data_IF_948545358048
#
_entry.id   IF_948545358048
#
_cell.length_a   1.000
_cell.length_b   1.000
_cell.length_c   1.000
_cell.angle_alpha   90.00
_cell.angle_beta   90.00
_cell.angle_gamma   90.00
#
_symmetry.space_group_name_H-M   'P 1'
#
loop_
_entity.id
_entity.type
_entity.pdbx_description
1 polymer ?
#
# COMPACT_ATOMS: atom_id res chain seq x y z
N UNK A 1 72.59 -3.74 -11.00
CA UNK A 1 71.90 -2.40 -10.93
C UNK A 1 70.55 -2.24 -11.37
N UNK A 2 69.66 -2.63 -10.75
CA UNK A 2 67.88 -2.87 -11.61
C UNK A 2 67.22 -1.97 -10.29
N UNK A 3 67.09 -0.89 -11.29
CA UNK A 3 65.79 0.77 -10.03
C UNK A 3 64.48 -0.03 -10.07
N UNK A 4 63.52 -0.20 -9.84
CA UNK A 4 62.82 -0.76 -9.12
C UNK A 4 61.79 0.77 -9.08
N UNK A 5 61.13 1.10 -10.31
CA UNK A 5 60.05 2.13 -10.40
C UNK A 5 59.10 1.70 -9.69
N UNK A 6 58.08 1.91 -8.95
CA UNK A 6 56.38 2.10 -8.33
C UNK A 6 55.67 3.26 -8.90
N UNK A 7 54.77 2.22 -9.48
CA UNK A 7 53.57 2.63 -9.95
C UNK A 7 52.56 3.34 -9.13
N UNK A 8 52.36 4.69 -8.48
CA UNK A 8 51.19 4.75 -7.58
C UNK A 8 50.29 5.07 -8.80
N UNK A 9 48.93 4.01 -8.13
CA UNK A 9 47.90 4.38 -8.93
C UNK A 9 46.66 4.78 -7.84
N UNK A 10 46.75 6.47 -8.28
CA UNK A 10 45.92 6.83 -7.56
C UNK A 10 44.32 6.81 -8.55
N UNK A 11 43.59 5.94 -7.40
CA UNK A 11 42.12 6.17 -7.68
C UNK A 11 41.52 7.14 -7.27
N UNK A 12 41.00 7.76 -8.25
CA UNK A 12 39.64 8.91 -8.32
C UNK A 12 38.61 8.18 -8.43
N UNK A 13 38.11 7.74 -7.35
CA UNK A 13 36.90 7.43 -6.75
C UNK A 13 35.48 8.67 -7.41
N UNK A 14 35.31 8.57 -8.90
CA UNK A 14 34.03 8.96 -8.86
C UNK A 14 33.07 8.34 -8.88
N UNK A 15 32.38 9.15 -7.58
CA UNK A 15 30.98 8.91 -6.60
C UNK A 15 30.42 8.93 -7.98
N UNK A 16 30.03 7.94 -8.77
CA UNK A 16 28.57 8.16 -9.66
C UNK A 16 26.78 8.12 -8.62
N UNK A 17 26.52 9.50 -8.21
CA UNK A 17 25.78 9.40 -7.47
C UNK A 17 24.15 9.05 -8.77
N UNK A 18 24.16 7.82 -8.70
CA UNK A 18 22.73 6.98 -9.73
C UNK A 18 21.62 7.96 -8.47
N UNK A 19 21.48 9.05 -9.13
CA UNK A 19 19.63 9.57 -8.64
C UNK A 19 18.67 8.46 -9.06
N UNK A 20 18.28 7.41 -8.94
CA UNK A 20 17.16 6.45 -8.52
C UNK A 20 16.24 7.57 -8.64
N UNK A 21 15.83 8.11 -9.67
CA UNK A 21 14.34 8.13 -9.72
C UNK A 21 13.62 6.79 -9.75
N UNK A 22 12.82 6.78 -8.29
CA UNK A 22 11.67 5.35 -8.42
C UNK A 22 10.56 5.57 -9.89
N UNK A 23 11.29 5.44 -11.16
CA UNK A 23 10.60 5.41 -12.14
C UNK A 23 9.91 4.12 -11.30
N UNK A 24 8.22 4.28 -10.88
CA UNK A 24 7.91 2.37 -10.63
C UNK A 24 7.65 1.77 -11.58
N UNK A 25 8.37 0.71 -11.34
CA UNK A 25 8.95 -0.07 -12.06
C UNK A 25 8.01 -0.52 -12.63
N UNK A 26 7.27 -0.26 -14.35
CA UNK A 26 6.60 -0.93 -14.78
C UNK A 26 6.04 -2.59 -14.68
N UNK A 27 5.18 -3.32 -13.64
CA UNK A 27 5.10 -4.76 -13.38
C UNK A 27 4.43 -5.45 -14.43
N UNK A 28 4.63 -5.39 -15.57
CA UNK A 28 4.10 -6.12 -16.76
C UNK A 28 4.04 -7.57 -16.35
N UNK A 29 2.20 -8.14 -15.94
CA UNK A 29 2.69 -9.43 -15.96
C UNK A 29 3.05 -10.03 -17.24
N UNK A 30 3.73 -10.83 -17.33
CA UNK A 30 4.06 -11.95 -18.51
C UNK A 30 3.12 -13.00 -18.28
N UNK A 31 1.69 -12.71 -17.94
CA UNK A 31 0.56 -13.75 -17.78
C UNK A 31 -0.21 -13.76 -19.18
N UNK A 32 -0.42 -14.52 -19.94
CA UNK A 32 -1.42 -15.33 -20.40
C UNK A 32 -2.67 -15.33 -19.90
N UNK A 33 -3.84 -14.25 -20.41
CA UNK A 33 -4.87 -13.97 -19.13
C UNK A 33 -5.77 -15.61 -19.86
N UNK A 34 -6.39 -16.44 -18.69
CA UNK A 34 -6.90 -17.46 -19.13
C UNK A 34 -8.44 -16.74 -20.31
N UNK A 35 -7.76 -17.78 -21.30
CA UNK A 35 -9.03 -17.25 -22.68
C UNK A 35 -10.63 -18.44 -21.80
N UNK A 36 -10.97 -17.92 -20.29
CA UNK A 36 -11.97 -18.41 -19.88
C UNK A 36 -13.20 -17.59 -20.25
N UNK A 37 -13.94 -17.54 -21.10
CA UNK A 37 -15.28 -16.88 -20.64
C UNK A 37 -15.61 -17.22 -19.46
N UNK A 38 -15.09 -15.69 -18.25
CA UNK A 38 -15.54 -16.05 -17.18
C UNK A 38 -17.11 -15.62 -16.92
N UNK A 39 -17.97 -16.14 -18.12
CA UNK A 39 -19.77 -15.79 -17.62
C UNK A 39 -20.21 -14.38 -17.24
N UNK A 40 -19.52 -13.62 -17.31
CA UNK A 40 -19.87 -12.01 -17.40
C UNK A 40 -20.99 -11.37 -18.27
N UNK A 41 -22.01 -11.46 -18.32
CA UNK A 41 -22.81 -11.10 -19.50
C UNK A 41 -23.04 -9.22 -19.35
N UNK A 42 -21.81 -8.96 -19.97
CA UNK A 42 -21.95 -7.29 -20.67
C UNK A 42 -23.39 -6.86 -21.32
N UNK A 43 -23.70 -5.70 -20.38
CA UNK A 43 -24.94 -4.99 -20.45
C UNK A 43 -24.75 -4.52 -22.42
N UNK A 44 -25.92 -4.46 -23.08
CA UNK A 44 -25.89 -3.78 -24.54
C UNK A 44 -26.15 -2.60 -23.24
N UNK A 45 -25.14 -1.17 -23.78
CA UNK A 45 -25.34 0.37 -24.05
C UNK A 45 -26.36 0.65 -25.48
N UNK A 46 -27.24 1.57 -24.73
CA UNK A 46 -27.82 2.38 -25.83
C UNK A 46 -26.79 3.61 -26.58
N UNK A 47 -25.80 4.11 -25.74
CA UNK A 47 -25.00 5.40 -26.32
C UNK A 47 -24.04 4.47 -26.97
N UNK A 48 -23.26 5.53 -27.76
CA UNK A 48 -22.02 5.40 -28.24
C UNK A 48 -21.10 5.95 -27.83
N UNK A 49 -20.19 5.35 -26.90
CA UNK A 49 -19.45 6.32 -26.62
C UNK A 49 -18.07 6.55 -27.25
N UNK A 50 -17.43 6.40 -29.04
CA UNK A 50 -17.14 6.58 -29.17
C UNK A 50 -16.25 7.87 -29.00
N UNK A 51 -17.17 9.00 -29.28
CA UNK A 51 -16.59 10.43 -29.16
C UNK A 51 -15.93 10.94 -27.51
N UNK A 52 -16.35 10.35 -26.52
CA UNK A 52 -16.85 10.77 -25.43
C UNK A 52 -15.33 9.82 -24.76
N UNK A 53 -14.94 8.46 -25.12
CA UNK A 53 -13.86 8.20 -24.89
C UNK A 53 -12.11 8.56 -25.49
N UNK A 54 -12.67 8.66 -26.91
CA UNK A 54 -11.54 9.89 -27.82
C UNK A 54 -11.46 10.59 -26.88
N UNK A 55 -12.12 11.88 -26.44
CA UNK A 55 -11.99 13.25 -25.80
C UNK A 55 -11.09 12.78 -24.64
N UNK A 56 -11.43 11.52 -24.17
CA UNK A 56 -10.96 11.00 -22.36
C UNK A 56 -9.53 11.34 -22.77
N UNK A 57 -9.18 10.25 -23.77
CA UNK A 57 -8.04 9.58 -24.30
C UNK A 57 -7.03 10.24 -24.93
N UNK A 58 -7.58 11.72 -25.44
CA UNK A 58 -6.96 12.49 -26.30
C UNK A 58 -5.31 12.55 -25.61
N UNK A 59 -4.44 12.81 -26.81
CA UNK A 59 -3.07 12.96 -26.02
C UNK A 59 -2.26 11.72 -25.27
N UNK A 60 -2.92 10.57 -25.44
CA UNK A 60 -2.61 9.63 -25.04
C UNK A 60 -1.90 8.63 -26.04
N UNK A 61 -0.63 8.13 -25.04
CA UNK A 61 0.17 7.08 -26.28
C UNK A 61 0.13 5.67 -25.69
N UNK A 62 -1.00 4.85 -26.64
CA UNK A 62 -0.83 3.83 -26.18
C UNK A 62 -2.06 2.72 -25.31
N UNK A 63 -2.20 1.52 -24.85
CA UNK A 63 -2.97 1.14 -24.49
C UNK A 63 -3.10 1.60 -22.95
N UNK A 64 -1.72 1.56 -21.88
CA UNK A 64 -1.26 1.69 -20.74
C UNK A 64 -2.52 3.48 -20.37
N UNK A 65 -1.85 3.99 -20.78
CA UNK A 65 -1.89 5.63 -20.96
C UNK A 65 -3.61 5.68 -21.37
N UNK A 66 -3.86 4.92 -22.00
CA UNK A 66 -6.01 5.45 -22.33
C UNK A 66 -6.38 4.88 -21.10
N UNK A 67 -5.86 3.63 -20.73
CA UNK A 67 -6.74 2.72 -19.20
C UNK A 67 -6.43 3.51 -18.58
N UNK A 68 -5.17 4.35 -18.03
CA UNK A 68 -4.84 4.82 -17.40
C UNK A 68 -5.93 6.53 -17.11
N UNK A 69 -6.16 7.16 -17.87
CA UNK A 69 -7.16 8.35 -18.71
C UNK A 69 -8.53 7.59 -18.42
N UNK A 70 -9.07 6.91 -18.67
CA UNK A 70 -10.39 6.43 -18.34
C UNK A 70 -10.74 6.43 -17.00
N UNK A 71 -9.64 5.21 -16.46
CA UNK A 71 -9.82 4.90 -14.63
C UNK A 71 -9.93 6.68 -14.00
N UNK A 72 -8.93 7.13 -14.06
CA UNK A 72 -8.63 9.00 -13.94
C UNK A 72 -9.96 9.26 -13.73
N UNK A 73 -10.45 9.22 -15.28
CA UNK A 73 -11.68 9.99 -15.28
C UNK A 73 -13.16 9.27 -14.35
N UNK A 74 -13.16 7.99 -14.36
CA UNK A 74 -14.16 7.31 -13.70
C UNK A 74 -14.13 7.73 -12.26
N UNK A 75 -13.00 7.30 -11.69
CA UNK A 75 -12.48 8.22 -10.29
C UNK A 75 -13.44 9.25 -10.05
N UNK A 76 -12.64 10.04 -10.58
CA UNK A 76 -12.82 11.53 -10.61
C UNK A 76 -14.42 11.92 -10.40
N UNK A 77 -15.34 10.78 -11.25
CA UNK A 77 -16.54 11.65 -11.98
C UNK A 77 -17.87 10.92 -11.33
N UNK A 78 -17.31 9.82 -11.40
CA UNK A 78 -18.43 8.62 -10.83
C UNK A 78 -18.41 8.24 -9.50
N UNK A 79 -19.70 8.69 -8.40
CA UNK A 79 -19.99 8.38 -7.42
C UNK A 79 -20.39 6.61 -6.91
N UNK A 80 -20.00 6.19 -5.43
CA UNK A 80 -20.81 5.18 -5.07
C UNK A 80 -22.09 5.09 -5.02
N UNK A 81 -23.00 4.01 -5.48
CA UNK A 81 -24.24 4.47 -5.43
C UNK A 81 -24.81 3.31 -4.07
N UNK A 82 -24.77 3.67 -2.53
CA UNK A 82 -24.99 3.44 -1.25
C UNK A 82 -26.41 3.11 -1.56
N UNK A 83 -27.50 3.32 -2.38
CA UNK A 83 -28.47 2.63 -2.57
C UNK A 83 -28.66 1.16 -3.32
N UNK A 84 -27.75 1.37 -4.12
CA UNK A 84 -27.61 0.05 -4.83
C UNK A 84 -28.74 -0.23 -5.81
N UNK A 85 -29.07 0.52 -6.54
CA UNK A 85 -30.01 0.72 -7.87
C UNK A 85 -29.39 0.69 -8.98
N UNK A 86 -28.16 0.94 -9.27
CA UNK A 86 -27.14 1.52 -10.55
C UNK A 86 -26.38 0.46 -10.32
N UNK A 87 -27.11 -0.34 -11.89
CA UNK A 87 -25.76 -1.73 -12.13
C UNK A 87 -25.29 -2.01 -13.61
N UNK A 88 -25.78 -0.86 -14.71
CA UNK A 88 -25.42 -0.81 -15.48
C UNK A 88 -24.93 0.62 -16.23
N UNK A 89 -23.78 0.52 -17.03
CA UNK A 89 -23.48 1.90 -18.08
C UNK A 89 -24.40 3.29 -17.98
N UNK A 90 -25.19 2.75 -18.91
CA UNK A 90 -26.15 3.73 -18.92
C UNK A 90 -26.81 4.72 -18.19
N UNK A 91 -27.08 3.94 -17.01
CA UNK A 91 -27.41 5.03 -15.76
C UNK A 91 -26.75 5.11 -14.89
N UNK A 92 -25.17 4.78 -15.24
CA UNK A 92 -24.07 5.07 -14.59
C UNK A 92 -23.70 6.31 -15.21
N UNK A 93 -23.46 6.62 -16.25
CA UNK A 93 -23.09 8.20 -17.29
C UNK A 93 -24.25 8.46 -16.87
N UNK A 94 -25.51 8.66 -17.07
CA UNK A 94 -26.17 9.65 -16.96
C UNK A 94 -26.45 10.21 -15.45
N UNK A 95 -26.34 9.44 -14.22
CA UNK A 95 -26.43 9.60 -12.60
C UNK A 95 -25.13 9.82 -12.36
N UNK A 96 -24.21 9.87 -12.81
CA UNK A 96 -23.21 9.91 -12.17
C UNK A 96 -22.45 9.29 -11.07
N UNK A 97 -23.01 7.86 -10.97
CA UNK A 97 -22.98 6.94 -9.94
C UNK A 97 -23.82 5.83 -10.35
N UNK A 98 -23.05 4.76 -9.30
CA UNK A 98 -23.46 3.55 -9.66
C UNK A 98 -22.69 2.49 -8.78
N UNK A 99 -23.27 1.13 -8.66
CA UNK A 99 -22.44 0.02 -7.87
C UNK A 99 -20.75 -0.53 -9.08
N UNK A 100 -19.86 -1.05 -7.80
CA UNK A 100 -19.26 -1.95 -8.79
C UNK A 100 -19.24 -2.68 -10.16
N UNK A 101 -20.56 -3.23 -10.12
CA UNK A 101 -20.69 -4.03 -11.85
C UNK A 101 -20.87 -2.59 -12.79
N UNK A 102 -21.44 -1.41 -12.72
CA UNK A 102 -21.64 -0.47 -13.06
C UNK A 102 -20.43 0.42 -13.79
N UNK A 103 -19.46 0.38 -12.69
CA UNK A 103 -18.31 1.23 -13.17
C UNK A 103 -17.42 0.26 -13.49
N UNK A 104 -17.63 -1.09 -13.84
CA UNK A 104 -17.04 -2.30 -14.53
C UNK A 104 -17.36 -1.81 -16.31
N UNK A 105 -18.87 -2.11 -16.24
CA UNK A 105 -19.29 -1.85 -17.40
C UNK A 105 -19.14 -0.79 -18.36
N UNK A 106 -19.02 0.47 -17.17
CA UNK A 106 -18.85 1.83 -18.04
C UNK A 106 -17.20 1.80 -18.53
N UNK A 107 -16.12 1.31 -17.42
CA UNK A 107 -15.06 1.11 -18.30
C UNK A 107 -14.69 0.39 -19.67
N UNK A 108 -15.53 -0.69 -19.57
CA UNK A 108 -15.18 -1.76 -20.60
C UNK A 108 -16.13 -1.13 -21.78
N UNK A 109 -17.01 -0.58 -21.69
CA UNK A 109 -17.80 0.15 -22.87
C UNK A 109 -16.87 1.59 -23.47
N UNK A 110 -16.41 2.30 -22.41
CA UNK A 110 -15.11 3.13 -22.88
C UNK A 110 -14.07 2.98 -23.40
N UNK A 111 -13.59 1.64 -22.78
CA UNK A 111 -12.13 1.26 -23.58
C UNK A 111 -12.20 0.12 -24.60
N UNK A 112 -13.46 -0.48 -24.75
CA UNK A 112 -13.71 -0.80 -26.15
C UNK A 112 -13.63 -0.24 -27.42
N UNK A 113 -14.26 1.15 -26.81
CA UNK A 113 -14.44 2.48 -27.72
C UNK A 113 -13.06 2.95 -28.48
N UNK A 114 -12.02 3.29 -27.90
CA UNK A 114 -10.63 3.31 -27.82
C UNK A 114 -10.08 2.04 -28.59
N UNK A 115 -10.26 0.72 -28.63
CA UNK A 115 -9.68 -0.33 -29.28
C UNK A 115 -8.82 -1.14 -27.95
N UNK A 116 -9.50 -0.40 -26.13
CA UNK A 116 -8.70 -1.81 -25.66
C UNK A 116 -9.41 -2.70 -24.97
N UNK A 117 -8.93 -3.92 -25.03
CA UNK A 117 -9.81 -5.08 -24.62
C UNK A 117 -9.26 -4.71 -23.02
N UNK A 118 -10.57 -5.38 -22.66
CA UNK A 118 -10.76 -5.37 -21.43
C UNK A 118 -11.81 -6.51 -20.57
N UNK A 119 -11.65 -7.45 -19.20
CA UNK A 119 -11.87 -8.59 -18.60
C UNK A 119 -12.25 -7.70 -17.53
N UNK A 120 -14.09 -8.34 -17.37
CA UNK A 120 -14.67 -8.14 -15.63
C UNK A 120 -14.47 -9.06 -14.80
N UNK A 121 -13.72 -9.03 -14.08
CA UNK A 121 -13.45 -10.04 -13.24
C UNK A 121 -14.47 -9.77 -11.81
N UNK A 122 -15.22 -10.94 -11.43
CA UNK A 122 -16.28 -11.36 -10.61
C UNK A 122 -15.52 -12.12 -9.08
N UNK A 123 -15.77 -11.61 -7.97
CA UNK A 123 -15.65 -12.29 -7.06
C UNK A 123 -16.05 -11.94 -5.52
N UNK A 124 -15.58 -11.69 -4.39
CA UNK A 124 -15.21 -11.01 -3.10
C UNK A 124 -14.48 -10.35 -2.59
N UNK A 125 -14.96 -9.17 -2.34
CA UNK A 125 -14.22 -8.38 -1.36
C UNK A 125 -13.72 -8.63 0.20
N UNK A 126 -12.79 -8.52 0.38
CA UNK A 126 -12.30 -8.30 1.80
C UNK A 126 -12.04 -6.84 2.36
N UNK A 127 -13.36 -6.11 3.40
CA UNK A 127 -12.92 -4.94 3.76
C UNK A 127 -11.70 -4.59 4.63
N UNK A 128 -11.16 -3.99 5.60
CA UNK A 128 -10.27 -3.42 6.51
C UNK A 128 -10.32 -3.77 7.62
N UNK A 129 -11.85 -4.02 8.07
CA UNK A 129 -12.06 -4.95 9.59
C UNK A 129 -11.98 -6.57 9.26
N UNK A 130 -11.86 -6.60 8.32
CA UNK A 130 -11.42 -8.58 7.58
C UNK A 130 -12.84 -8.97 7.70
N UNK A 131 -14.02 -7.99 7.62
CA UNK A 131 -14.74 -8.86 7.13
C UNK A 131 -14.98 -8.99 5.34
N UNK A 132 -15.66 -10.34 4.77
CA UNK A 132 -15.93 -10.73 3.59
C UNK A 132 -17.52 -9.93 3.09
N UNK A 133 -17.23 -9.44 2.11
CA UNK A 133 -18.98 -8.76 2.17
C UNK A 133 -19.85 -9.64 1.69
N UNK A 134 -21.02 -9.89 1.97
CA UNK A 134 -22.18 -10.74 1.60
C UNK A 134 -22.56 -10.41 0.18
N UNK A 135 -22.47 -9.63 -0.13
CA UNK A 135 -22.47 -9.22 -2.02
C UNK A 135 -21.46 -9.96 -2.69
N UNK A 136 -21.70 -9.99 -3.52
CA UNK A 136 -20.07 -10.03 -4.72
C UNK A 136 -19.34 -8.82 -5.08
N UNK A 137 -18.33 -8.23 -5.69
CA UNK A 137 -17.48 -7.79 -5.87
C UNK A 137 -17.44 -7.94 -7.15
N UNK A 138 -17.34 -7.07 -8.38
CA UNK A 138 -16.40 -6.38 -9.96
C UNK A 138 -15.22 -5.62 -9.73
N UNK A 139 -14.11 -6.03 -10.09
CA UNK A 139 -13.13 -4.95 -10.32
C UNK A 139 -12.36 -5.85 -12.10
N UNK A 140 -11.54 -5.38 -12.73
CA UNK A 140 -11.09 -4.86 -13.95
C UNK A 140 -9.60 -6.24 -14.13
N UNK A 141 -9.60 -6.54 -15.09
CA UNK A 141 -7.91 -6.87 -15.71
C UNK A 141 -7.77 -5.72 -17.35
N UNK A 142 -7.30 -5.27 -17.18
CA UNK A 142 -6.99 -4.48 -18.75
C UNK A 142 -5.81 -4.57 -19.77
N UNK A 143 -6.21 -4.95 -20.89
CA UNK A 143 -5.15 -5.17 -21.72
C UNK A 143 -4.31 -3.78 -22.32
N UNK A 144 -2.83 -3.85 -21.68
CA UNK A 144 -2.15 -3.07 -21.94
C UNK A 144 -1.49 -3.23 -23.48
N UNK A 145 -1.41 -4.87 -24.03
CA UNK A 145 -0.90 -5.68 -25.29
C UNK A 145 -1.77 -6.75 -25.24
N UNK A 146 -1.42 -7.18 -26.54
CA UNK A 146 -1.60 -8.64 -26.68
C UNK A 146 -1.52 -9.50 -25.53
N UNK A 147 -0.43 -9.48 -24.92
CA UNK A 147 0.18 -10.28 -24.15
C UNK A 147 0.16 -10.38 -22.26
N UNK A 148 0.00 -9.03 -22.04
CA UNK A 148 0.58 -8.11 -21.12
C UNK A 148 -0.98 -7.28 -20.54
N UNK A 149 -1.34 -7.33 -19.38
CA UNK A 149 -2.22 -6.45 -18.77
C UNK A 149 -2.24 -6.08 -17.09
N UNK A 150 -3.02 -5.25 -17.00
CA UNK A 150 -2.61 -4.60 -15.33
C UNK A 150 -4.22 -4.79 -14.56
N UNK A 151 -4.07 -5.12 -13.07
CA UNK A 151 -5.21 -5.33 -12.26
C UNK A 151 -5.65 -4.01 -11.77
N UNK A 152 -6.75 -3.04 -11.88
CA UNK A 152 -7.07 -2.45 -10.98
C UNK A 152 -8.73 -2.54 -11.21
N UNK A 153 -9.05 -1.46 -9.84
CA UNK A 153 -10.74 -1.46 -8.98
C UNK A 153 -10.91 0.11 -9.14
N UNK A 154 -11.68 0.53 -9.88
CA UNK A 154 -11.92 1.49 -10.18
C UNK A 154 -13.06 2.42 -9.39
N UNK A 155 -13.97 1.26 -8.34
CA UNK A 155 -14.74 1.44 -7.93
C UNK A 155 -14.35 1.62 -6.23
N UNK A 156 -12.51 1.38 -5.65
CA UNK A 156 -12.18 1.34 -4.54
C UNK A 156 -11.67 2.50 -5.00
N UNK A 157 -10.90 2.93 -6.16
CA UNK A 157 -9.86 4.14 -6.66
C UNK A 157 -11.06 5.27 -6.31
N UNK A 158 -11.88 5.24 -6.56
CA UNK A 158 -12.98 6.46 -6.33
C UNK A 158 -13.60 6.73 -5.30
N UNK A 159 -13.15 5.88 -4.41
CA UNK A 159 -13.58 6.07 -2.79
C UNK A 159 -14.13 4.76 -2.04
N UNK A 160 -14.91 5.29 -0.86
CA UNK A 160 -15.34 4.59 0.18
C UNK A 160 -16.72 4.68 0.71
N UNK A 161 -17.41 3.82 1.36
CA UNK A 161 -18.18 4.37 2.31
C UNK A 161 -18.30 4.06 3.83
N UNK A 162 -18.60 5.91 4.52
CA UNK A 162 -18.13 5.92 5.74
C UNK A 162 -20.04 6.35 6.33
N UNK A 163 -20.46 5.80 7.31
CA UNK A 163 -21.75 6.01 7.71
C UNK A 163 -22.65 6.33 6.83
N UNK A 164 -22.19 5.25 5.59
CA UNK A 164 -23.94 5.16 4.80
C UNK A 164 -23.46 5.94 3.37
N UNK A 165 -22.98 7.10 3.64
CA UNK A 165 -22.11 7.84 2.66
C UNK A 165 -21.02 7.55 1.91
N UNK A 166 -20.86 7.91 0.61
CA UNK A 166 -19.84 7.83 -0.49
C UNK A 166 -18.72 8.72 0.28
N UNK A 167 -17.81 8.72 0.02
CA UNK A 167 -16.51 9.58 0.66
C UNK A 167 -15.39 9.61 -0.54
N UNK A 168 -14.80 10.38 -1.28
CA UNK A 168 -14.09 10.55 -2.65
C UNK A 168 -12.72 10.22 -2.16
N UNK A 169 -11.85 9.27 -2.42
CA UNK A 169 -10.55 9.05 -2.52
C UNK A 169 -9.83 10.45 -3.14
N UNK A 170 -8.97 10.72 -1.91
CA UNK A 170 -8.28 12.11 -3.15
C UNK A 170 -7.27 11.46 -3.82
N UNK A 171 -6.21 10.38 -3.31
CA UNK A 171 -5.74 9.41 -4.54
C UNK A 171 -5.86 8.00 -5.23
N UNK A 172 -6.62 8.26 -5.99
CA UNK A 172 -6.83 7.06 -6.79
C UNK A 172 -6.26 5.88 -7.28
N UNK A 173 -5.21 5.95 -7.50
CA UNK A 173 -4.05 5.40 -7.86
C UNK A 173 -3.70 4.30 -7.03
N UNK A 174 -4.05 3.86 -6.02
CA UNK A 174 -3.51 2.96 -5.27
C UNK A 174 -4.12 1.49 -5.78
N UNK A 175 -5.45 1.54 -6.18
CA UNK A 175 -5.95 0.96 -7.23
C UNK A 175 -6.31 0.66 -8.66
N UNK A 176 -4.92 1.40 -8.91
CA UNK A 176 -4.67 1.22 -10.18
C UNK A 176 -3.01 0.62 -10.45
N UNK A 177 -2.91 -0.27 -11.66
CA UNK A 177 -1.60 -1.38 -11.93
C UNK A 177 -1.40 -2.04 -10.79
N UNK A 178 -2.26 -2.58 -9.95
CA UNK A 178 -2.39 -3.35 -8.88
C UNK A 178 -1.38 -4.71 -8.87
N UNK A 179 -0.10 -5.33 -8.08
CA UNK A 179 0.33 -6.44 -7.67
C UNK A 179 -0.96 -7.27 -7.63
N UNK A 180 -0.69 -8.69 -7.65
CA UNK A 180 -1.41 -9.79 -7.94
C UNK A 180 -1.83 -9.98 -6.24
N UNK A 181 -0.43 -10.25 -5.82
CA UNK A 181 -0.03 -9.84 -4.44
C UNK A 181 -0.89 -9.25 -3.36
N UNK A 182 -1.36 -8.16 -3.70
CA UNK A 182 -1.53 -6.77 -3.17
C UNK A 182 -3.14 -7.07 -3.38
N UNK A 183 -3.28 -7.37 -4.45
CA UNK A 183 -4.98 -7.46 -4.82
C UNK A 183 -5.49 -8.50 -4.30
N UNK A 184 -5.20 -10.46 -4.22
CA UNK A 184 -5.81 -11.14 -3.33
C UNK A 184 -5.93 -10.62 -1.65
N UNK A 185 -5.15 -9.80 -0.82
CA UNK A 185 -5.41 -9.39 0.16
C UNK A 185 -6.68 -9.21 0.58
N UNK A 186 -7.04 -8.44 -0.58
CA UNK A 186 -8.60 -7.83 -0.74
C UNK A 186 -9.61 -8.25 -1.39
N UNK A 187 -8.93 -9.12 -2.55
CA UNK A 187 -9.70 -9.33 -3.83
C UNK A 187 -9.80 -10.71 -4.21
N UNK A 188 -10.79 -11.53 -3.93
CA UNK A 188 -11.05 -13.13 -4.12
C UNK A 188 -11.90 -13.41 -5.09
N UNK A 189 -11.23 -13.86 -6.43
CA UNK A 189 -11.54 -14.07 -7.84
C UNK A 189 -12.61 -15.18 -7.73
N UNK A 190 -13.83 -15.47 -8.39
CA UNK A 190 -14.46 -17.07 -8.81
C UNK A 190 -13.61 -17.72 -9.21
N UNK A 191 -13.26 -16.94 -10.80
CA UNK A 191 -12.13 -18.22 -11.14
C UNK A 191 -10.70 -17.48 -10.56
N UNK A 192 -10.23 -18.65 -10.21
CA UNK A 192 -8.67 -18.64 -9.73
C UNK A 192 -7.56 -18.35 -10.54
N UNK A 193 -7.86 -18.47 -11.89
CA UNK A 193 -6.91 -18.11 -12.87
C UNK A 193 -6.21 -16.60 -12.62
N UNK A 194 -7.55 -15.72 -12.25
CA UNK A 194 -7.32 -14.32 -12.40
C UNK A 194 -6.95 -13.84 -10.95
N UNK A 195 -5.94 -14.33 -10.63
CA UNK A 195 -5.28 -14.13 -9.05
C UNK A 195 -3.94 -13.84 -9.51
N UNK A 196 -3.49 -14.50 -10.96
CA UNK A 196 -2.45 -14.20 -11.47
C UNK A 196 -1.07 -14.22 -10.22
N UNK A 197 -1.57 -14.98 -9.35
CA UNK A 197 -0.24 -15.92 -8.46
C UNK A 197 0.56 -17.12 -9.25
N UNK A 198 1.89 -17.48 -8.85
CA UNK A 198 2.47 -18.86 -9.04
C UNK A 198 1.76 -19.48 -8.13
N UNK A 199 1.21 -19.22 -7.37
CA UNK A 199 0.65 -20.35 -6.21
C UNK A 199 -0.37 -19.66 -5.84
N UNK A 200 -1.93 -19.88 -6.61
CA UNK A 200 -2.99 -19.54 -6.17
C UNK A 200 -3.37 -19.55 -4.90
N UNK A 201 -3.90 -18.71 -4.31
CA UNK A 201 -4.25 -18.76 -2.75
C UNK A 201 -5.96 -19.40 -3.01
N UNK A 202 -6.31 -20.20 -1.71
CA UNK A 202 -7.47 -21.04 -1.86
C UNK A 202 -8.37 -20.13 -0.81
N UNK A 203 -10.07 -20.19 -1.14
CA UNK A 203 -10.66 -19.24 -0.38
C UNK A 203 -10.67 -19.88 1.39
N UNK A 204 -10.26 -20.57 1.48
CA UNK A 204 -9.87 -21.01 3.24
C UNK A 204 -8.62 -19.84 2.99
N UNK A 205 -7.67 -19.65 2.90
CA UNK A 205 -6.33 -19.03 3.17
C UNK A 205 -6.71 -17.80 2.91
N UNK A 206 -7.02 -16.94 1.89
CA UNK A 206 -7.77 -15.67 1.66
C UNK A 206 -9.08 -15.60 3.13
N UNK A 207 -9.79 -16.49 4.07
CA UNK A 207 -10.32 -15.90 4.81
C UNK A 207 -9.21 -15.78 6.35
N UNK A 208 -8.66 -16.61 6.54
CA UNK A 208 -7.57 -16.55 7.61
C UNK A 208 -6.74 -15.46 7.56
N UNK A 209 -6.05 -15.09 6.01
CA UNK A 209 -5.55 -13.21 6.11
C UNK A 209 -6.08 -12.52 7.19
N UNK A 210 -4.76 -11.89 7.48
CA UNK A 210 -5.26 -10.48 8.27
C UNK A 210 -6.01 -9.70 7.35
N UNK A 211 -6.48 -8.64 8.00
CA UNK A 211 -7.14 -7.63 7.49
C UNK A 211 -6.14 -6.29 7.00
N UNK A 212 -5.50 -6.01 5.99
CA UNK A 212 -4.60 -5.17 5.90
C UNK A 212 -5.25 -3.70 5.59
N UNK A 213 -4.65 -2.65 6.39
CA UNK A 213 -5.29 -1.38 6.31
C UNK A 213 -4.94 -0.47 4.82
N UNK A 214 -5.39 -0.02 3.63
CA UNK A 214 -4.69 0.52 2.63
C UNK A 214 -3.94 1.63 3.19
N UNK A 215 -3.86 2.28 4.42
CA UNK A 215 -3.26 3.50 5.09
C UNK A 215 -1.44 2.75 5.24
N UNK A 216 -1.36 1.63 5.40
CA UNK A 216 0.17 1.07 5.62
C UNK A 216 0.67 1.23 3.67
N UNK A 217 -0.21 1.14 2.83
CA UNK A 217 0.41 1.33 1.32
C UNK A 217 0.50 2.81 0.79
N UNK A 218 -0.72 3.73 2.23
CA UNK A 218 -0.32 5.39 1.73
C UNK A 218 1.12 5.90 2.46
N UNK A 219 2.11 4.60 3.42
CA UNK A 219 2.61 5.42 4.09
C UNK A 219 4.28 4.56 3.38
N UNK A 220 3.60 4.06 2.07
CA UNK A 220 4.86 3.35 1.43
C UNK A 220 5.53 1.55 1.97
N UNK A 221 4.37 0.81 2.42
CA UNK A 221 4.53 -0.39 2.49
C UNK A 221 4.74 -1.00 1.41
N UNK A 222 5.31 -2.18 1.08
CA UNK A 222 5.08 -3.35 0.00
C UNK A 222 4.02 -3.96 -0.67
N UNK A 223 3.44 -4.28 -1.11
CA UNK A 223 1.82 -5.18 -1.01
C UNK A 223 2.13 -6.74 -1.22
N UNK A 224 3.63 -6.63 -1.61
CA UNK A 224 3.79 -8.19 -1.54
C UNK A 224 4.78 -8.52 -0.62
N UNK A 225 5.54 -7.71 0.22
CA UNK A 225 5.93 -7.86 1.49
C UNK A 225 4.80 -8.21 2.56
N UNK A 226 4.07 -7.33 2.83
CA UNK A 226 2.53 -7.48 3.12
C UNK A 226 1.86 -9.35 2.59
N UNK A 227 1.83 -8.97 1.24
CA UNK A 227 1.16 -10.80 1.12
C UNK A 227 2.07 -11.90 2.06
N UNK A 228 3.25 -11.72 1.45
CA UNK A 228 3.98 -12.33 2.02
C UNK A 228 3.83 -12.80 3.55
N UNK A 229 4.00 -11.63 4.83
CA UNK A 229 3.47 -12.06 5.60
C UNK A 229 2.11 -11.87 6.83
N UNK A 230 1.49 -11.87 5.33
CA UNK A 230 -0.24 -12.50 5.95
C UNK A 230 -0.02 -13.95 5.50
N UNK A 231 0.34 -14.51 4.64
CA UNK A 231 0.49 -16.08 4.24
C UNK A 231 1.40 -16.28 5.60
N UNK A 232 2.51 -15.99 5.73
CA UNK A 232 3.43 -16.47 7.09
C UNK A 232 2.62 -16.45 8.07
N UNK A 233 1.07 -16.00 8.50
CA UNK A 233 0.67 -15.56 9.47
C UNK A 233 1.74 -14.90 10.44
N UNK A 234 2.37 -13.94 10.26
CA UNK A 234 3.08 -13.43 10.71
C UNK A 234 2.80 -11.55 10.85
N UNK A 235 1.88 -11.28 10.08
CA UNK A 235 1.23 -9.96 9.69
C UNK A 235 0.75 -9.55 11.06
N UNK A 236 1.13 -8.28 11.74
CA UNK A 236 0.93 -8.36 13.30
C UNK A 236 1.48 -6.34 13.36
N UNK A 237 0.68 -5.76 11.79
CA UNK A 237 1.04 -4.59 11.96
C UNK A 237 0.51 -3.75 12.98
N UNK A 238 0.81 -3.12 13.63
CA UNK A 238 0.25 -1.71 14.74
C UNK A 238 -0.99 -0.98 13.95
N UNK A 239 -1.57 -0.12 15.11
CA UNK A 239 -2.88 0.69 14.26
C UNK A 239 -2.17 1.58 13.38
N UNK A 240 -2.93 2.27 12.77
CA UNK A 240 -2.68 3.04 12.11
C UNK A 240 -3.92 3.83 11.70
N UNK A 241 -3.95 5.12 11.84
CA UNK A 241 -4.96 6.69 11.52
C UNK A 241 -4.68 7.06 10.42
N UNK A 242 -5.95 7.15 9.77
CA UNK A 242 -6.05 8.46 8.46
C UNK A 242 -5.74 9.76 9.01
N UNK A 243 -5.27 10.58 8.09
CA UNK A 243 -4.87 11.90 8.22
C UNK A 243 -4.01 12.62 7.75
N UNK A 244 -2.68 10.86 8.25
CA UNK A 244 -1.45 11.49 7.11
C UNK A 244 -1.13 11.36 5.96
N UNK A 245 -2.06 10.83 5.02
CA UNK A 245 -2.03 10.16 3.87
C UNK A 245 -1.42 11.30 2.99
N UNK A 246 -0.20 10.73 2.20
CA UNK A 246 0.51 11.18 1.54
C UNK A 246 1.44 12.47 1.85
N UNK A 247 1.31 12.68 3.49
CA UNK A 247 2.46 13.49 3.90
C UNK A 247 3.69 12.93 4.18
N UNK A 248 3.57 11.35 4.37
CA UNK A 248 4.70 10.85 5.07
C UNK A 248 5.10 9.61 4.23
N UNK A 249 6.18 8.99 4.43
CA UNK A 249 6.76 7.55 3.89
C UNK A 249 7.49 6.98 5.23
N UNK A 250 6.92 6.00 5.69
CA UNK A 250 7.31 5.01 6.42
C UNK A 250 8.68 4.07 5.89
N UNK A 251 10.12 4.35 6.59
CA UNK A 251 10.97 4.09 5.86
C UNK A 251 11.42 2.68 6.92
N UNK A 252 11.36 2.59 7.93
CA UNK A 252 11.80 1.66 9.03
C UNK A 252 10.85 1.94 9.85
N UNK A 253 10.36 1.01 11.27
CA UNK A 253 9.43 1.12 12.07
C UNK A 253 9.25 -0.52 12.28
N UNK A 254 8.81 -0.80 13.72
CA UNK A 254 8.07 -2.10 14.18
C UNK A 254 7.45 -2.63 13.82
N UNK A 255 7.10 -4.05 12.81
CA UNK A 255 6.19 -4.73 12.14
C UNK A 255 5.19 -5.74 13.36
N UNK A 256 5.24 -5.16 14.41
CA UNK A 256 4.42 -5.81 15.56
C UNK A 256 3.65 -4.60 16.22
N UNK A 257 2.26 -5.21 16.91
CA UNK A 257 1.36 -4.62 17.49
C UNK A 257 1.69 -3.62 18.99
N UNK A 258 3.16 -4.95 19.59
CA UNK A 258 3.34 -4.49 20.59
C UNK A 258 4.54 -4.54 21.06
N UNK A 259 5.29 -3.39 21.63
CA UNK A 259 6.94 -3.08 21.67
C UNK A 259 6.90 -4.19 22.83
N UNK A 260 8.24 -4.74 23.13
CA UNK A 260 8.18 -5.13 24.64
C UNK A 260 9.07 -3.95 25.56
N UNK A 261 8.81 -4.06 26.65
CA UNK A 261 9.98 -3.06 27.79
C UNK A 261 11.40 -3.94 28.11
N UNK A 262 12.45 -2.85 27.51
CA UNK A 262 13.43 -2.41 27.37
C UNK A 262 14.15 -3.02 26.70
N UNK A 263 13.02 -3.04 25.46
CA UNK A 263 14.03 -3.27 23.62
C UNK A 263 14.42 -1.77 23.02
N UNK A 264 15.15 -1.93 22.25
CA UNK A 264 15.56 -0.45 21.45
C UNK A 264 14.34 -0.85 20.22
N UNK A 265 13.88 0.09 19.87
CA UNK A 265 13.22 0.50 18.42
C UNK A 265 13.57 1.50 17.40
N UNK A 266 13.94 1.55 16.54
CA UNK A 266 14.09 2.46 15.60
C UNK A 266 12.97 2.92 14.80
N UNK A 267 12.54 3.69 14.75
CA UNK A 267 11.55 4.80 13.81
C UNK A 267 12.86 5.92 12.56
N UNK A 268 12.49 5.06 11.38
CA UNK A 268 13.25 5.99 10.30
C UNK A 268 11.36 6.25 9.13
N UNK A 269 11.61 7.74 9.15
CA UNK A 269 10.28 8.60 8.84
C UNK A 269 10.95 9.28 7.90
N UNK A 270 10.23 9.71 6.19
CA UNK A 270 9.99 10.67 5.63
C UNK A 270 9.16 11.33 5.44
N UNK A 271 9.24 12.63 5.88
CA UNK A 271 8.38 13.55 5.51
C UNK A 271 8.59 14.77 4.27
N UNK A 272 7.17 14.16 3.67
CA UNK A 272 6.49 14.95 2.53
C UNK A 272 6.45 16.10 2.59
N UNK A 273 5.30 16.11 3.71
CA UNK A 273 4.57 17.52 4.50
C UNK A 273 4.50 17.52 5.71
N UNK A 274 4.77 18.33 6.57
CA UNK A 274 4.31 18.57 7.45
C UNK A 274 5.32 19.50 8.76
N UNK A 275 5.39 19.84 9.92
CA UNK A 275 5.77 20.58 10.94
C UNK A 275 6.98 19.79 11.67
N UNK A 276 6.59 18.59 11.67
CA UNK A 276 7.70 17.52 12.34
C UNK A 276 6.79 16.60 13.48
N UNK A 277 7.74 15.49 14.21
CA UNK A 277 7.15 14.02 14.46
C UNK A 277 7.07 14.41 15.91
N UNK A 278 6.26 13.27 16.93
CA UNK A 278 6.76 13.41 18.41
C UNK A 278 5.99 11.94 18.40
N UNK A 279 6.80 11.49 19.45
CA UNK A 279 6.93 10.12 19.76
C UNK A 279 6.10 10.26 21.36
N UNK A 280 4.97 9.72 21.55
CA UNK A 280 4.28 10.37 22.33
C UNK A 280 3.15 8.93 23.52
N UNK A 281 4.16 8.81 25.12
CA UNK A 281 3.34 7.97 25.42
C UNK A 281 1.58 8.61 26.09
N UNK A 282 1.02 7.33 25.81
CA UNK A 282 -0.43 7.87 26.18
C UNK A 282 -0.80 8.43 27.05
N UNK A 283 -0.12 7.64 28.39
CA UNK A 283 -0.58 7.78 29.92
C UNK A 283 -0.69 9.29 30.17
N UNK A 284 0.75 10.24 29.93
CA UNK A 284 1.19 11.79 30.32
C UNK A 284 0.98 12.61 28.70
N UNK A 285 1.03 12.47 27.92
CA UNK A 285 1.28 12.75 26.66
C UNK A 285 2.32 13.67 26.69
N UNK A 286 3.51 12.72 27.23
CA UNK A 286 5.00 13.61 27.34
C UNK A 286 5.92 12.69 26.12
N UNK A 287 6.44 13.64 25.47
CA UNK A 287 7.72 13.73 24.79
C UNK A 287 8.38 12.01 24.96
N UNK A 288 8.51 11.00 24.23
CA UNK A 288 9.03 9.87 24.91
C UNK A 288 10.77 9.70 24.14
N UNK A 289 10.60 10.28 23.06
CA UNK A 289 12.08 10.53 22.43
C UNK A 289 12.25 11.67 21.41
N UNK A 290 13.56 12.11 21.15
CA UNK A 290 13.91 13.17 20.12
C UNK A 290 14.10 12.53 19.04
N UNK A 291 13.32 13.59 18.01
CA UNK A 291 14.08 13.08 16.36
C UNK A 291 15.20 13.68 15.86
N UNK A 292 15.86 12.33 15.32
CA UNK A 292 17.10 13.27 14.68
C UNK A 292 17.29 13.33 12.75
N UNK A 293 17.09 14.39 12.20
CA UNK A 293 17.27 14.91 11.26
C UNK A 293 18.21 14.35 10.44
N UNK A 294 17.99 13.45 8.99
CA UNK A 294 19.35 12.79 8.90
C UNK A 294 19.58 13.07 6.99
N UNK A 295 18.54 14.28 6.93
CA UNK A 295 18.60 15.24 5.52
C UNK A 295 17.75 14.51 4.92
N UNK A 296 17.19 14.75 3.71
CA UNK A 296 16.22 14.87 2.37
C UNK A 296 15.12 14.59 3.28
N UNK A 297 14.73 15.08 4.02
CA UNK A 297 13.25 15.03 4.51
C UNK A 297 13.60 13.39 5.66
N UNK A 298 14.35 12.49 5.98
CA UNK A 298 14.40 11.84 6.61
C UNK A 298 14.93 12.29 8.34
N UNK A 299 13.64 11.56 8.65
CA UNK A 299 13.61 11.72 10.39
C UNK A 299 13.70 10.56 11.11
N UNK A 300 15.02 10.33 11.83
CA UNK A 300 14.91 9.32 12.73
C UNK A 300 14.92 8.90 14.25
N UNK A 301 14.30 8.44 14.85
CA UNK A 301 14.13 7.99 16.49
C UNK A 301 14.27 6.95 16.72
N UNK A 302 15.38 6.78 18.20
CA UNK A 302 15.48 5.35 19.01
C UNK A 302 14.17 5.91 20.63
N UNK A 303 13.58 4.52 20.70
CA UNK A 303 12.88 4.57 21.49
C UNK A 303 12.71 3.15 22.19
N UNK A 304 13.11 3.32 23.36
CA UNK A 304 12.92 2.54 24.53
C UNK A 304 11.49 2.47 25.20
N UNK A 305 10.91 1.32 25.55
CA UNK A 305 9.51 1.10 26.37
C UNK A 305 10.24 0.67 28.02
N UNK A 306 9.70 1.78 28.91
CA UNK A 306 9.76 1.81 30.24
C UNK A 306 9.12 0.80 30.95
N UNK A 307 7.81 1.14 30.70
CA UNK A 307 6.60 0.77 31.21
C UNK A 307 5.42 0.02 30.41
N UNK A 308 4.55 -0.71 31.21
CA UNK A 308 3.70 -1.09 30.26
C UNK A 308 1.99 0.17 29.52
N UNK A 309 1.73 -0.10 28.78
CA UNK A 309 0.71 1.15 28.35
C UNK A 309 0.95 0.92 26.34
N UNK A 310 0.68 2.15 26.16
CA UNK A 310 0.60 2.59 24.78
C UNK A 310 1.71 3.63 24.14
N UNK A 311 1.87 4.01 22.98
CA UNK A 311 2.90 4.45 22.42
C UNK A 311 2.51 4.52 20.99
N UNK A 312 2.51 5.76 20.77
CA UNK A 312 1.82 6.38 18.87
C UNK A 312 2.86 6.96 18.51
N UNK A 313 3.13 7.70 17.30
CA UNK A 313 3.75 8.59 16.70
C UNK A 313 2.61 9.42 16.21
N UNK A 314 2.96 10.27 16.47
CA UNK A 314 2.04 11.56 15.91
C UNK A 314 2.90 12.98 14.81
N UNK A 315 2.32 13.17 13.95
CA UNK A 315 2.57 14.09 12.77
C UNK A 315 2.20 15.74 13.14
N UNK A 316 2.49 16.77 12.95
CA UNK A 316 1.93 18.14 13.25
C UNK A 316 2.21 18.78 11.83
N UNK A 317 1.49 18.83 11.20
CA UNK A 317 0.57 19.18 9.78
C UNK A 317 0.86 20.32 9.78
N UNK A 318 0.83 20.99 8.67
CA UNK A 318 1.60 22.15 7.92
C UNK A 318 0.10 23.12 8.04
N UNK A 319 0.28 24.15 8.85
CA UNK A 319 -0.63 25.36 8.87
C UNK A 319 -1.36 24.61 10.05
N UNK A 320 -1.49 23.77 10.75
CA UNK A 320 -2.01 23.61 12.06
C UNK A 320 -1.25 23.06 13.41
N UNK A 321 -1.79 23.32 14.27
CA UNK A 321 -1.16 22.57 16.04
C UNK A 321 -1.71 21.72 16.52
N UNK A 322 -2.61 21.34 15.71
CA UNK A 322 -2.94 19.91 15.87
C UNK A 322 -2.00 18.44 15.66
N UNK A 323 -2.22 17.91 16.62
CA UNK A 323 -0.79 16.70 16.21
C UNK A 323 -1.73 15.55 15.82
N UNK A 324 -1.79 14.91 14.23
CA UNK A 324 -2.32 13.87 14.13
C UNK A 324 -1.68 12.53 14.48
N UNK A 325 -2.10 11.41 14.77
CA UNK A 325 -1.76 10.09 14.68
C UNK A 325 -1.33 9.40 13.45
N UNK A 326 -0.06 9.13 13.43
CA UNK A 326 0.48 8.10 12.37
C UNK A 326 0.26 6.30 12.68
N UNK A 327 0.80 6.20 14.25
CA UNK A 327 0.71 5.00 14.17
C UNK A 327 0.69 4.56 15.65
N UNK A 328 0.06 3.62 16.46
CA UNK A 328 0.29 3.01 17.97
C UNK A 328 0.60 1.88 18.33
N UNK A 329 1.19 1.64 19.08
CA UNK A 329 1.32 0.59 19.31
C UNK A 329 1.32 0.42 21.22
N UNK A 330 0.80 -1.13 21.37
CA UNK A 330 0.98 -1.43 22.75
C UNK A 330 2.42 -1.80 23.49
N UNK A 331 2.51 -1.59 24.73
CA UNK A 331 3.50 -1.45 25.61
C UNK A 331 3.28 -2.77 26.24
N UNK A 332 4.07 -4.26 26.53
CA UNK A 332 3.92 -5.18 26.79
C UNK A 332 4.95 -5.38 27.46
N UNK A 333 4.74 -6.59 29.00
CA UNK A 333 6.40 -6.91 29.59
C UNK A 333 7.15 -8.28 28.42
N UNK A 334 7.96 -8.02 28.53
CA UNK A 334 9.07 -8.77 27.83
C UNK A 334 8.53 -10.65 27.86
N UNK A 335 8.58 -11.43 26.96
CA UNK A 335 8.16 -13.24 27.91
C UNK A 335 9.60 -13.09 28.07
N UNK A 336 9.62 -14.29 28.19
CA UNK A 336 10.85 -15.10 28.57
C UNK A 336 11.76 -15.54 27.23
N UNK A 337 11.26 -15.43 26.28
CA UNK A 337 12.04 -15.22 25.08
C UNK A 337 12.86 -14.20 24.67
N UNK A 338 12.08 -13.10 25.16
CA UNK A 338 12.83 -11.60 24.69
C UNK A 338 13.48 -11.44 25.64
N UNK A 339 13.61 -11.78 26.47
CA UNK A 339 14.36 -11.85 28.29
C UNK A 339 15.90 -12.36 27.76
N UNK A 340 16.00 -13.70 27.31
CA UNK A 340 17.09 -14.72 26.86
C UNK A 340 17.77 -14.01 25.09
N UNK A 341 16.84 -12.96 24.67
CA UNK A 341 17.37 -12.39 23.23
C UNK A 341 17.73 -11.67 23.48
N UNK A 342 17.47 -10.66 24.88
CA UNK A 342 18.40 -9.35 24.88
C UNK A 342 19.62 -10.00 26.31
N UNK A 343 19.54 -10.97 26.44
CA UNK A 343 20.81 -11.41 27.54
C UNK A 343 21.87 -11.90 26.48
N UNK A 344 21.44 -12.19 25.22
CA UNK A 344 22.43 -12.80 24.26
C UNK A 344 23.17 -11.63 23.36
N UNK A 345 22.25 -10.66 22.94
CA UNK A 345 22.59 -9.71 22.61
C UNK A 345 23.28 -8.31 23.64
N UNK A 346 23.05 -8.42 24.78
CA UNK A 346 24.54 -7.78 25.84
C UNK A 346 25.34 -8.53 26.26
N UNK A 347 25.69 -9.79 26.02
CA UNK A 347 26.60 -10.74 26.03
C UNK A 347 27.57 -10.37 24.71
N UNK A 348 27.16 -10.51 23.76
CA UNK A 348 27.84 -10.01 22.27
C UNK A 348 28.39 -8.77 22.24
N UNK A 349 27.32 -7.93 23.08
CA UNK A 349 27.49 -6.61 22.34
C UNK A 349 28.35 -5.88 23.21
N UNK A 350 28.45 -6.22 24.28
CA UNK A 350 30.14 -5.17 25.83
C UNK A 350 31.05 -5.97 25.24
N UNK A 351 32.07 -4.62 25.04
CA UNK A 351 33.60 -4.95 24.75
C UNK A 351 34.12 -5.71 25.94
N UNK A 352 34.37 -6.75 26.34
CA UNK A 352 34.75 -7.39 27.43
C UNK A 352 35.63 -6.86 28.34
N UNK A 353 35.11 -5.86 29.29
CA UNK A 353 35.93 -4.85 29.83
C UNK A 353 37.04 -5.59 30.62
N UNK A 354 38.22 -4.84 30.22
CA UNK A 354 39.39 -5.30 30.94
C UNK A 354 39.27 -5.04 32.84
N UNK A 355 39.25 -6.63 32.91
CA UNK A 355 38.91 -6.59 34.44
C UNK A 355 40.04 -5.29 35.48
N UNK A 356 38.76 -5.13 36.05
CA UNK A 356 39.43 -4.16 37.64
C UNK A 356 40.29 -4.93 38.25
N UNK A 357 41.64 -3.85 38.36
CA UNK A 357 42.81 -3.99 38.69
C UNK A 357 41.76 -3.34 40.74
N UNK A 358 41.41 -4.16 41.73
CA UNK A 358 41.37 -3.69 43.21
C UNK A 358 42.46 -3.21 43.50
N UNK A 359 42.57 -1.80 43.98
CA UNK A 359 43.86 -1.03 44.34
C UNK A 359 44.08 -2.08 45.86
N UNK A 360 44.99 -2.37 46.43
CA UNK A 360 45.62 -2.88 47.43
C UNK A 360 45.23 -1.48 48.94
#
# INVERSE_FOLDING_TARGET
>A
MKKNFAFLIVATGLCFCVSQTFAQARHYFSFQPPMTDNGYIIHKTKYDFSNFAKKITEGTNGNYEKIKAIYQWICENIDYDTSYNIYDADQCIEKRRGVCNAYCELFYHLAKAVDVQVDIIRGKAKGYNGRIGKRGHAWLYAYTDSEHGILLDPTWGAGYTQNGKFVRRKNCWLWFDVTPELMILHHYPDDKAYQFLSKPVSRKEFRLMPPVSEIWLDFGLDGRELYQMARAQTLALPQVFSGCEGNIELIDFPHSKTLRIGQFYTFRIKMKSGRGFSIWNNKNFSRAAAWKNEGDSVYSSTFIPKEPGEVGIGLRAEGSDAWNWVVKYGIEQPTETDWKNLEDYYSHSLPKGKGREEPE
#
